data_IF_415082104565
#
_entry.id   IF_415082104565
#
_cell.length_a   1.000
_cell.length_b   1.000
_cell.length_c   1.000
_cell.angle_alpha   90.00
_cell.angle_beta   90.00
_cell.angle_gamma   90.00
#
_symmetry.space_group_name_H-M   'P 1'
#
loop_
_entity.id
_entity.type
_entity.pdbx_description
1 polymer ?
#
# COMPACT_ATOMS: atom_id res chain seq x y z
N UNK A 1 -31.99 2.91 6.28
CA UNK A 1 -31.27 1.94 5.72
C UNK A 1 -29.75 2.75 6.92
N UNK A 2 -29.21 2.08 7.60
CA UNK A 2 -28.07 2.28 8.69
C UNK A 2 -27.14 2.20 7.98
N UNK A 3 -25.80 3.25 8.56
CA UNK A 3 -24.62 2.99 7.77
C UNK A 3 -23.69 1.77 8.02
N UNK A 4 -23.95 1.32 8.97
CA UNK A 4 -23.23 0.03 8.62
C UNK A 4 -23.85 -1.38 7.76
N UNK A 5 -25.55 -0.92 7.22
CA UNK A 5 -26.06 -2.17 6.77
C UNK A 5 -25.12 -1.93 5.03
N UNK A 6 -24.80 -0.24 4.61
CA UNK A 6 -24.52 0.14 3.24
C UNK A 6 -22.78 -0.15 3.46
N UNK A 7 -21.58 0.04 4.54
CA UNK A 7 -20.49 -0.78 4.38
C UNK A 7 -20.31 -2.15 4.23
N UNK A 8 -21.80 -3.14 4.92
CA UNK A 8 -21.41 -4.54 4.67
C UNK A 8 -21.98 -4.71 3.07
N UNK A 9 -23.08 -3.92 2.56
CA UNK A 9 -22.94 -4.08 1.29
C UNK A 9 -22.37 -3.79 0.42
N UNK A 10 -21.59 -2.97 0.73
CA UNK A 10 -19.97 -2.43 -0.41
C UNK A 10 -19.62 -3.09 -0.08
N UNK A 11 -18.88 -3.89 0.90
CA UNK A 11 -18.32 -5.20 1.49
C UNK A 11 -18.69 -6.48 0.29
N UNK A 12 -19.75 -6.96 0.43
CA UNK A 12 -20.46 -8.08 0.01
C UNK A 12 -20.29 -7.82 -1.65
N UNK A 13 -20.78 -6.82 -2.16
CA UNK A 13 -20.35 -6.81 -3.77
C UNK A 13 -19.64 -6.38 -4.16
N UNK A 14 -18.19 -5.95 -3.53
CA UNK A 14 -16.59 -6.14 -3.56
C UNK A 14 -16.30 -8.05 -3.41
N UNK A 15 -16.91 -8.45 -2.31
CA UNK A 15 -16.07 -9.52 -2.53
C UNK A 15 -16.35 -10.79 -3.81
N UNK A 16 -17.86 -9.86 -3.63
CA UNK A 16 -18.76 -11.10 -4.92
C UNK A 16 -18.24 -10.70 -6.38
N UNK A 17 -17.67 -9.69 -6.55
CA UNK A 17 -17.08 -9.36 -7.49
C UNK A 17 -15.18 -9.63 -8.05
N UNK A 18 -15.30 -10.11 -6.95
CA UNK A 18 -13.68 -10.32 -6.51
C UNK A 18 -13.20 -11.52 -5.77
N UNK A 19 -14.56 -12.32 -5.84
CA UNK A 19 -13.82 -13.55 -4.96
C UNK A 19 -12.59 -14.47 -5.65
N UNK A 20 -12.06 -15.01 -6.01
CA UNK A 20 -10.47 -15.11 -6.19
C UNK A 20 -9.46 -14.21 -5.63
N UNK A 21 -9.51 -13.09 -5.49
CA UNK A 21 -8.99 -12.57 -4.83
C UNK A 21 -9.10 -12.31 -3.14
N UNK A 22 -10.28 -12.41 -2.95
CA UNK A 22 -10.92 -12.76 -1.34
C UNK A 22 -10.05 -14.32 -0.95
N UNK A 23 -10.03 -15.45 -1.65
CA UNK A 23 -9.14 -16.62 -1.52
C UNK A 23 -7.76 -16.12 -1.58
N UNK A 24 -7.23 -15.43 -2.22
CA UNK A 24 -5.68 -15.35 -2.28
C UNK A 24 -5.13 -14.28 -1.13
N UNK A 25 -6.17 -13.22 -0.52
CA UNK A 25 -5.49 -12.57 0.33
C UNK A 25 -5.55 -13.54 1.73
N UNK A 26 -6.82 -14.86 1.54
CA UNK A 26 -6.86 -15.84 2.82
C UNK A 26 -5.78 -16.69 3.02
N UNK A 27 -4.74 -16.93 1.76
CA UNK A 27 -4.05 -17.73 2.04
C UNK A 27 -2.78 -17.02 2.18
N UNK A 28 -2.37 -15.64 2.04
CA UNK A 28 -1.65 -14.76 2.47
C UNK A 28 -1.61 -14.39 3.59
N UNK A 29 -2.48 -14.74 4.03
CA UNK A 29 -3.00 -14.21 5.41
C UNK A 29 -2.34 -15.40 6.50
N UNK A 30 -2.38 -16.72 5.89
CA UNK A 30 -2.19 -17.66 6.49
C UNK A 30 -0.39 -17.99 6.55
N UNK A 31 0.12 -17.52 4.98
CA UNK A 31 1.46 -17.39 5.29
C UNK A 31 2.00 -16.91 6.02
N UNK A 32 1.54 -15.37 6.38
CA UNK A 32 1.98 -14.25 7.72
C UNK A 32 1.80 -14.53 8.63
N UNK A 33 0.88 -15.34 8.54
CA UNK A 33 0.57 -15.77 10.35
C UNK A 33 1.76 -17.01 10.80
N UNK A 34 2.45 -17.61 9.96
CA UNK A 34 3.21 -18.48 10.13
C UNK A 34 4.66 -17.97 10.39
N UNK A 35 5.01 -16.93 9.63
CA UNK A 35 6.17 -15.97 9.84
C UNK A 35 5.79 -15.14 11.02
N UNK A 36 5.40 -14.28 10.85
CA UNK A 36 5.11 -13.00 12.27
C UNK A 36 3.90 -13.13 13.33
N UNK A 37 3.99 -14.00 13.05
CA UNK A 37 2.34 -14.77 14.41
C UNK A 37 1.11 -14.36 13.66
N UNK A 38 -0.25 -15.05 14.63
CA UNK A 38 -1.45 -15.13 14.17
C UNK A 38 -2.53 -13.51 13.97
N UNK A 39 -2.03 -12.42 14.92
CA UNK A 39 -2.68 -11.45 15.07
C UNK A 39 -2.01 -10.69 13.69
N UNK A 40 -0.79 -11.33 12.92
CA UNK A 40 -0.57 -10.33 11.33
C UNK A 40 -1.52 -11.27 10.87
N UNK A 41 -1.85 -12.56 10.94
CA UNK A 41 -2.59 -13.06 9.86
C UNK A 41 -4.02 -12.24 10.10
N UNK A 42 -4.29 -12.53 11.04
CA UNK A 42 -6.00 -11.43 11.39
C UNK A 42 -5.86 -10.20 10.88
N UNK A 43 -4.31 -9.05 11.02
CA UNK A 43 -4.23 -7.78 10.02
C UNK A 43 -4.40 -7.59 8.39
N UNK A 44 -3.78 -9.36 7.98
CA UNK A 44 -3.89 -9.14 6.45
C UNK A 44 -4.84 -9.50 6.19
N UNK A 45 -5.79 -10.28 6.46
CA UNK A 45 -7.27 -10.32 6.45
C UNK A 45 -8.27 -9.70 6.62
N UNK A 46 -7.89 -8.40 7.34
CA UNK A 46 -8.51 -7.29 7.53
C UNK A 46 -8.25 -6.31 6.64
N UNK A 47 -6.81 -6.29 6.15
CA UNK A 47 -6.52 -5.67 5.13
C UNK A 47 -6.88 -5.82 3.61
N UNK A 48 -6.88 -7.12 3.32
CA UNK A 48 -7.74 -7.62 2.15
C UNK A 48 -8.86 -7.38 2.01
N UNK A 49 -9.76 -7.28 2.81
CA UNK A 49 -11.21 -6.72 2.62
C UNK A 49 -11.11 -5.59 2.36
N UNK A 50 -10.20 -4.50 2.78
CA UNK A 50 -9.91 -2.79 2.88
C UNK A 50 -9.54 -3.23 1.16
N UNK A 51 -8.81 -4.19 0.53
CA UNK A 51 -8.03 -3.90 -0.64
C UNK A 51 -9.60 -4.23 -1.82
N UNK A 52 -10.21 -5.39 -1.25
CA UNK A 52 -11.38 -5.76 -2.01
C UNK A 52 -11.95 -4.87 -2.29
N UNK A 53 -12.51 -4.13 -1.37
CA UNK A 53 -13.44 -3.22 -1.54
C UNK A 53 -12.97 -1.69 -2.41
N UNK A 54 -11.70 -1.25 -2.12
CA UNK A 54 -10.45 -0.22 -2.73
C UNK A 54 -10.78 -1.36 -4.42
N UNK A 55 -10.75 -2.67 -4.75
CA UNK A 55 -10.83 -2.61 -6.22
C UNK A 55 -12.32 -2.36 -6.72
N UNK A 56 -13.26 -2.49 -6.00
CA UNK A 56 -13.98 -2.06 -6.37
C UNK A 56 -14.78 -0.74 -6.41
N UNK A 57 -14.14 0.11 -5.67
CA UNK A 57 -14.19 1.75 -5.65
C UNK A 57 -13.46 2.09 -7.23
N UNK A 58 -12.16 1.43 -7.63
CA UNK A 58 -11.27 1.90 -8.61
C UNK A 58 -12.04 1.39 -9.61
N UNK A 59 -12.63 0.09 -9.52
CA UNK A 59 -13.46 -0.02 -11.13
C UNK A 59 -14.73 1.25 -11.03
N UNK A 60 -15.57 1.48 -9.94
CA UNK A 60 -16.38 2.67 -9.60
C UNK A 60 -16.14 4.12 -10.65
N UNK A 61 -14.62 4.33 -10.03
CA UNK A 61 -13.98 5.62 -10.53
C UNK A 61 -13.75 5.82 -12.06
N UNK A 62 -13.46 5.02 -12.81
CA UNK A 62 -13.16 4.74 -14.29
C UNK A 62 -14.29 5.47 -14.97
N UNK A 63 -16.09 5.34 -14.23
CA UNK A 63 -17.11 5.06 -14.60
C UNK A 63 -17.59 6.87 -14.25
N UNK A 64 -17.08 7.19 -12.84
CA UNK A 64 -17.07 8.30 -12.55
C UNK A 64 -16.67 9.00 -12.93
N UNK A 65 -15.38 9.48 -13.57
CA UNK A 65 -13.78 10.18 -13.98
C UNK A 65 -14.47 10.61 -15.55
N UNK A 66 -15.41 9.41 -16.40
CA UNK A 66 -16.24 9.71 -17.39
C UNK A 66 -17.26 10.90 -17.36
N UNK A 67 -17.53 10.93 -16.50
CA UNK A 67 -18.57 11.98 -16.25
C UNK A 67 -18.09 14.04 -16.18
N UNK A 68 -19.04 14.46 -16.43
CA UNK A 68 -18.51 15.79 -16.82
C UNK A 68 -18.03 16.69 -14.93
N UNK A 69 -16.62 17.40 -15.14
CA UNK A 69 -16.57 17.47 -13.77
C UNK A 69 -17.32 18.03 -12.79
N UNK A 70 -18.27 18.89 -13.09
CA UNK A 70 -19.49 19.47 -12.37
C UNK A 70 -20.72 18.17 -11.85
N UNK A 71 -20.39 16.97 -12.15
CA UNK A 71 -21.67 15.75 -11.69
C UNK A 71 -20.14 14.78 -11.22
N UNK A 72 -19.56 15.04 -10.94
CA UNK A 72 -18.45 14.10 -10.21
C UNK A 72 -18.68 14.30 -8.68
N UNK A 73 -18.83 13.21 -7.98
CA UNK A 73 -19.40 13.34 -6.40
C UNK A 73 -17.73 13.73 -6.18
N UNK A 74 -17.56 14.66 -5.37
CA UNK A 74 -16.55 15.15 -5.00
C UNK A 74 -15.48 14.63 -3.83
N UNK A 75 -16.77 13.92 -2.80
CA UNK A 75 -16.54 12.67 -1.63
C UNK A 75 -15.97 11.65 -2.50
N UNK A 76 -16.00 11.35 -4.05
CA UNK A 76 -15.74 10.04 -4.35
C UNK A 76 -14.02 10.25 -4.06
N UNK A 77 -13.83 10.80 -4.80
CA UNK A 77 -11.84 11.46 -4.78
C UNK A 77 -11.79 11.07 -3.13
N UNK A 78 -11.86 11.68 -2.23
CA UNK A 78 -11.11 12.09 -1.02
C UNK A 78 -11.61 10.69 -0.37
N UNK A 79 -12.84 9.88 -0.72
CA UNK A 79 -12.89 8.58 0.22
C UNK A 79 -11.94 7.69 -0.34
N UNK A 80 -11.73 7.36 -1.74
CA UNK A 80 -10.50 6.58 -2.45
C UNK A 80 -9.60 6.81 -1.57
N UNK A 81 -8.48 8.34 -1.68
CA UNK A 81 -7.45 9.01 -1.28
C UNK A 81 -7.26 8.23 0.39
N UNK A 82 -8.60 8.25 1.04
CA UNK A 82 -8.32 8.01 2.21
C UNK A 82 -7.94 6.67 2.80
N UNK A 83 -8.92 5.24 2.01
CA UNK A 83 -8.98 4.35 1.76
C UNK A 83 -7.41 3.81 1.40
N UNK A 84 -7.08 4.65 0.38
CA UNK A 84 -5.81 4.24 -0.12
C UNK A 84 -4.27 4.21 0.47
N UNK A 85 -4.61 5.27 1.46
CA UNK A 85 -3.83 5.72 2.70
C UNK A 85 -3.53 5.13 3.53
N UNK A 86 -4.70 4.54 4.38
CA UNK A 86 -5.19 3.50 5.55
C UNK A 86 -4.93 2.27 4.98
N UNK A 87 -4.80 1.42 3.54
CA UNK A 87 -4.33 0.65 3.23
C UNK A 87 -2.90 0.49 3.43
N UNK A 88 -2.11 1.65 2.51
CA UNK A 88 -0.64 1.55 2.03
C UNK A 88 0.02 1.10 3.86
N UNK A 89 -0.66 2.68 4.76
CA UNK A 89 0.23 2.82 6.28
C UNK A 89 -0.24 1.19 6.90
N UNK A 90 -1.18 0.64 6.72
CA UNK A 90 -1.43 -0.72 7.60
C UNK A 90 -0.53 -1.80 6.99
N UNK A 91 -0.68 -1.60 5.71
CA UNK A 91 0.44 -2.78 4.94
C UNK A 91 1.81 -2.24 5.24
N UNK A 92 2.62 -1.29 5.63
CA UNK A 92 3.66 -1.01 5.26
C UNK A 92 3.85 -1.71 6.49
N UNK A 93 3.13 -1.36 7.90
CA UNK A 93 3.66 -1.78 8.98
C UNK A 93 3.66 -3.52 9.20
N UNK A 94 2.88 -4.00 8.86
CA UNK A 94 2.29 -5.87 8.52
C UNK A 94 3.71 -6.44 7.96
N UNK A 95 4.04 -5.60 6.71
CA UNK A 95 5.31 -6.07 5.63
C UNK A 95 6.74 -5.66 6.99
N UNK A 96 6.89 -4.49 7.28
CA UNK A 96 8.13 -3.88 8.13
C UNK A 96 8.19 -5.12 9.52
N UNK A 97 7.13 -5.37 10.03
CA UNK A 97 6.50 -6.04 11.25
C UNK A 97 7.52 -7.53 10.86
N UNK A 98 6.85 -8.06 9.38
CA UNK A 98 7.47 -9.64 8.92
C UNK A 98 9.01 -9.24 8.53
N UNK A 99 9.48 -8.79 8.09
CA UNK A 99 10.51 -8.64 8.08
C UNK A 99 11.65 -8.90 8.84
N UNK A 100 10.83 -8.06 9.96
CA UNK A 100 11.71 -7.99 11.31
C UNK A 100 12.10 -9.19 12.06
N UNK A 101 10.96 -10.19 11.67
CA UNK A 101 10.61 -11.36 12.70
C UNK A 101 11.53 -12.65 11.56
N UNK A 102 11.26 -12.20 10.17
CA UNK A 102 12.65 -13.16 9.57
C UNK A 102 14.22 -12.88 9.70
N UNK A 103 14.19 -11.35 9.83
CA UNK A 103 16.10 -11.31 10.45
C UNK A 103 16.05 -11.37 12.04
N UNK A 104 15.11 -11.63 12.98
CA UNK A 104 15.03 -12.38 14.78
C UNK A 104 15.58 -14.05 14.19
N UNK A 105 14.86 -14.66 13.39
CA UNK A 105 15.58 -16.04 13.09
C UNK A 105 16.69 -16.48 12.39
N UNK A 106 17.77 -15.43 11.23
CA UNK A 106 18.62 -15.35 10.96
C UNK A 106 18.20 -15.31 9.07
N UNK A 107 17.05 -15.14 9.05
CA UNK A 107 16.66 -15.22 7.52
C UNK A 107 15.95 -13.94 6.52
N UNK A 108 16.47 -13.47 5.77
CA UNK A 108 16.50 -12.27 5.05
C UNK A 108 15.22 -12.96 3.60
N UNK A 109 14.26 -12.12 3.24
CA UNK A 109 13.59 -12.67 2.07
C UNK A 109 13.53 -11.55 1.16
N UNK A 110 14.14 -10.84 0.03
CA UNK A 110 14.97 -10.24 -0.79
C UNK A 110 13.11 -9.10 -1.37
N UNK A 111 12.42 -10.03 -1.77
CA UNK A 111 10.93 -9.82 -2.37
C UNK A 111 10.47 -8.91 -1.41
N UNK A 112 10.14 -9.12 -0.35
CA UNK A 112 9.36 -8.50 1.27
C UNK A 112 10.34 -7.44 1.68
N UNK A 113 11.89 -7.52 1.27
CA UNK A 113 12.39 -6.40 1.68
C UNK A 113 12.16 -4.98 0.13
N UNK A 114 11.81 -5.46 -1.07
CA UNK A 114 11.81 -4.79 -1.76
C UNK A 114 10.63 -4.12 -1.71
N UNK A 115 9.41 -5.00 -1.47
CA UNK A 115 8.05 -4.41 -1.50
C UNK A 115 8.01 -3.40 -0.06
N UNK A 116 9.13 -3.58 0.63
CA UNK A 116 8.86 -2.80 2.00
C UNK A 116 9.46 -1.17 1.66
N UNK A 117 10.54 -1.46 1.10
CA UNK A 117 11.04 -0.56 0.36
C UNK A 117 10.00 0.26 -0.62
N UNK A 118 9.39 -0.37 -1.70
CA UNK A 118 8.46 0.43 -2.40
C UNK A 118 7.20 1.12 -1.27
N UNK A 119 6.45 0.05 -1.01
CA UNK A 119 5.75 0.92 0.50
C UNK A 119 6.11 2.09 1.30
N UNK A 120 7.60 2.00 1.67
CA UNK A 120 8.24 3.38 2.55
C UNK A 120 8.29 4.51 1.62
N UNK A 121 8.03 4.62 0.77
CA UNK A 121 8.80 5.59 -0.52
C UNK A 121 6.97 5.97 -0.51
N UNK A 122 5.74 5.40 -0.41
CA UNK A 122 4.65 6.50 -0.65
C UNK A 122 4.34 6.65 1.09
N UNK A 123 4.52 5.57 2.31
CA UNK A 123 3.99 5.33 3.85
C UNK A 123 4.94 6.99 4.09
N UNK A 124 6.10 7.27 3.85
CA UNK A 124 6.80 8.44 4.57
C UNK A 124 6.45 9.51 4.64
N UNK A 125 6.27 10.33 3.47
CA UNK A 125 5.55 11.34 2.95
C UNK A 125 3.79 11.16 3.30
N UNK A 126 3.18 10.16 3.30
CA UNK A 126 2.04 10.00 4.22
C UNK A 126 1.92 10.72 5.75
N UNK A 127 2.51 9.87 6.52
CA UNK A 127 2.67 9.14 7.68
C UNK A 127 3.10 10.68 8.38
N UNK A 128 4.62 11.24 7.44
CA UNK A 128 5.34 11.84 8.37
C UNK A 128 5.83 13.20 7.26
N UNK A 129 5.01 13.62 6.43
CA UNK A 129 5.34 14.43 5.66
C UNK A 129 6.75 15.00 5.05
N UNK A 130 7.71 13.61 4.94
CA UNK A 130 9.12 13.40 4.88
C UNK A 130 9.34 12.51 3.41
N UNK A 131 10.30 13.09 2.75
CA UNK A 131 11.16 11.92 1.64
C UNK A 131 11.62 10.76 2.00
N UNK A 132 11.13 9.38 2.09
CA UNK A 132 11.99 8.39 2.50
C UNK A 132 13.49 8.16 2.46
N UNK A 133 14.11 8.03 3.52
CA UNK A 133 15.83 8.18 3.51
C UNK A 133 16.49 9.78 3.32
N UNK A 134 15.15 10.73 3.07
CA UNK A 134 16.34 11.75 2.88
C UNK A 134 17.18 12.16 3.90
N UNK A 135 17.29 11.60 4.93
CA UNK A 135 18.59 12.31 6.64
C UNK A 135 19.40 11.62 6.00
N UNK A 136 19.63 10.96 4.45
CA UNK A 136 21.00 10.06 3.92
C UNK A 136 21.87 10.99 2.82
N UNK A 137 21.20 11.68 2.72
CA UNK A 137 21.74 12.68 1.15
C UNK A 137 22.68 13.62 2.03
N UNK A 138 23.52 13.81 1.04
CA UNK A 138 25.07 14.53 1.34
C UNK A 138 24.64 16.12 -0.04
N UNK A 139 23.55 15.87 -0.75
CA UNK A 139 23.56 16.83 -1.89
C UNK A 139 21.95 17.21 -1.17
N UNK A 140 21.58 18.69 -1.54
CA UNK A 140 20.01 19.29 -1.06
C UNK A 140 19.70 18.60 -2.30
N UNK A 141 18.11 18.23 -2.12
CA UNK A 141 17.11 17.27 -2.96
C UNK A 141 17.03 19.00 -3.45
N UNK A 142 16.58 19.10 -5.06
CA UNK A 142 15.76 20.21 -5.53
C UNK A 142 14.46 19.61 -5.99
N UNK A 143 13.60 20.50 -5.29
CA UNK A 143 12.03 20.03 -5.53
C UNK A 143 11.61 20.79 -6.65
N UNK A 144 10.70 20.58 -7.92
CA UNK A 144 9.82 21.29 -8.59
C UNK A 144 8.37 21.60 -8.08
N UNK A 145 8.09 23.10 -8.39
CA UNK A 145 7.06 23.55 -8.18
C UNK A 145 5.68 23.11 -9.08
N UNK A 146 4.89 23.15 -8.16
CA UNK A 146 3.34 21.98 -8.92
C UNK A 146 2.99 23.05 -10.12
N UNK A 147 3.37 24.13 -10.48
CA UNK A 147 3.20 25.30 -11.19
C UNK A 147 4.53 25.42 -12.41
N UNK A 148 5.13 24.14 -11.71
CA UNK A 148 6.66 24.11 -12.87
C UNK A 148 7.53 25.62 -12.70
N UNK A 149 7.19 26.44 -12.27
CA UNK A 149 7.78 28.05 -12.61
C UNK A 149 9.48 27.79 -11.91
N UNK A 150 9.38 26.88 -10.29
CA UNK A 150 10.69 27.12 -9.83
C UNK A 150 11.16 26.06 -9.09
N UNK A 151 12.39 25.86 -9.18
CA UNK A 151 12.62 24.53 -8.07
C UNK A 151 13.21 25.00 -6.49
N UNK A 152 13.00 24.61 -5.80
CA UNK A 152 13.29 24.80 -3.91
C UNK A 152 14.04 23.29 -3.84
N UNK A 153 14.80 23.66 -2.92
CA UNK A 153 15.52 22.55 -1.46
C UNK A 153 14.39 22.15 -0.79
N UNK A 154 14.11 20.86 -0.77
CA UNK A 154 13.38 20.31 0.36
C UNK A 154 14.12 20.25 1.49
N UNK A 155 12.86 20.74 2.43
CA UNK A 155 13.14 20.76 3.82
C UNK A 155 12.30 19.77 4.77
N UNK A 156 12.84 19.22 6.09
CA UNK A 156 12.10 18.20 6.59
C UNK A 156 10.88 18.89 7.07
N UNK A 157 10.55 19.66 6.92
CA UNK A 157 9.65 20.79 7.56
C UNK A 157 7.72 20.57 7.63
N UNK A 158 7.66 19.57 6.76
CA UNK A 158 6.27 19.23 6.64
C UNK A 158 5.69 19.96 5.12
N UNK A 159 6.31 20.38 4.55
CA UNK A 159 6.38 21.43 3.18
C UNK A 159 6.10 20.13 1.90
N UNK A 160 6.48 19.06 1.84
CA UNK A 160 6.80 18.32 1.14
C UNK A 160 5.38 17.85 1.06
N UNK A 161 4.64 17.76 -0.69
CA UNK A 161 4.01 17.31 -0.97
C UNK A 161 3.89 16.28 -1.63
N UNK A 162 4.08 15.11 -1.84
CA UNK A 162 4.01 13.74 -2.76
C UNK A 162 2.60 14.05 -3.78
N UNK A 163 2.95 13.98 -5.17
CA UNK A 163 1.89 14.16 -6.15
C UNK A 163 1.10 13.17 -6.47
N UNK A 164 0.35 12.81 -6.63
CA UNK A 164 -1.02 11.81 -6.86
C UNK A 164 -1.66 12.16 -7.63
N UNK A 165 -1.98 10.98 -8.53
CA UNK A 165 -3.19 10.53 -9.19
C UNK A 165 -4.06 9.75 -9.77
N UNK A 166 -5.05 9.43 -10.28
CA UNK A 166 -5.85 8.13 -10.38
C UNK A 166 -5.36 7.65 -12.19
N UNK A 167 -5.02 6.73 -11.89
CA UNK A 167 -4.47 5.39 -13.07
C UNK A 167 -5.89 5.62 -13.93
N UNK A 168 -5.70 6.49 -15.35
CA UNK A 168 -6.93 5.76 -16.39
C UNK A 168 -7.25 4.30 -16.61
N UNK A 169 -6.30 3.43 -16.49
CA UNK A 169 -6.77 2.27 -16.99
C UNK A 169 -7.28 1.33 -15.87
N UNK A 170 -7.04 1.43 -14.47
CA UNK A 170 -7.65 0.60 -13.59
C UNK A 170 -8.58 2.12 -12.19
N UNK A 171 -8.72 2.85 -12.11
CA UNK A 171 -9.13 3.58 -11.44
C UNK A 171 -8.08 3.94 -9.91
N UNK A 172 -7.00 2.76 -10.43
CA UNK A 172 -6.06 3.26 -8.78
C UNK A 172 -5.41 3.89 -8.62
N UNK A 173 -5.24 4.68 -7.28
CA UNK A 173 -5.13 6.06 -6.78
C UNK A 173 -3.42 5.22 -6.94
N UNK A 174 -2.51 6.55 -7.32
CA UNK A 174 -1.15 6.31 -7.90
C UNK A 174 -0.60 7.60 -7.25
N UNK A 175 0.69 7.26 -6.76
CA UNK A 175 1.89 8.46 -6.17
C UNK A 175 2.82 8.55 -7.09
N UNK A 176 3.50 9.95 -7.05
CA UNK A 176 4.65 9.80 -7.59
C UNK A 176 5.70 10.45 -6.69
N UNK A 177 6.22 8.97 -5.97
CA UNK A 177 7.30 9.52 -4.96
C UNK A 177 8.36 9.87 -5.37
N UNK A 178 9.59 10.35 -4.75
CA UNK A 178 10.92 10.74 -4.90
C UNK A 178 11.68 9.13 -4.18
N UNK A 179 12.15 8.61 -5.01
CA UNK A 179 13.35 7.52 -4.56
C UNK A 179 14.92 7.60 -4.63
N UNK A 180 14.93 7.93 -3.20
CA UNK A 180 16.71 8.77 -2.95
C UNK A 180 17.87 7.41 -3.59
N UNK A 181 17.46 6.23 -3.09
CA UNK A 181 18.80 5.30 -4.26
C UNK A 181 19.02 5.52 -5.47
N UNK A 182 17.75 5.82 -5.77
CA UNK A 182 17.95 5.65 -7.83
C UNK A 182 17.66 7.22 -7.96
N UNK A 183 17.84 8.24 -7.15
CA UNK A 183 17.81 9.40 -8.06
C UNK A 183 16.40 9.82 -8.58
N UNK A 184 15.59 9.10 -9.09
CA UNK A 184 14.09 8.90 -9.80
C UNK A 184 13.14 9.27 -9.07
N UNK A 185 11.81 10.06 -9.65
CA UNK A 185 10.66 9.81 -9.32
C UNK A 185 9.94 8.36 -10.10
N UNK A 186 9.27 7.63 -8.87
CA UNK A 186 9.16 6.42 -9.29
C UNK A 186 6.99 7.11 -9.14
N UNK A 187 6.58 6.41 -10.04
CA UNK A 187 5.44 6.15 -9.91
C UNK A 187 4.29 4.75 -9.10
N UNK A 188 3.99 5.11 -8.69
CA UNK A 188 3.39 4.04 -7.33
C UNK A 188 1.95 3.79 -7.28
N UNK A 189 1.56 2.84 -8.20
CA UNK A 189 0.20 2.41 -7.78
C UNK A 189 -0.27 1.49 -6.60
N UNK A 190 -1.10 2.02 -6.00
CA UNK A 190 -2.00 1.16 -4.94
C UNK A 190 -2.19 -0.41 -5.17
N UNK A 191 -2.62 -0.47 -6.64
CA UNK A 191 -3.06 -2.00 -6.72
C UNK A 191 -1.72 -2.52 -7.44
N UNK A 192 -1.01 -1.81 -7.56
CA UNK A 192 0.34 -2.55 -8.17
C UNK A 192 1.03 -3.40 -6.84
N UNK A 193 1.17 -2.23 -5.69
CA UNK A 193 1.99 -2.36 -4.55
C UNK A 193 0.56 -3.98 -3.95
N UNK A 194 -0.27 -4.22 -4.09
CA UNK A 194 -1.22 -5.25 -3.60
C UNK A 194 -1.12 -6.40 -4.09
N UNK A 195 -1.14 -6.05 -5.67
CA UNK A 195 -0.43 -7.22 -6.66
C UNK A 195 0.63 -8.22 -5.94
N UNK A 196 1.58 -7.15 -6.20
CA UNK A 196 3.24 -7.55 -5.81
C UNK A 196 3.17 -8.34 -4.21
N UNK A 197 2.69 -7.51 -3.11
CA UNK A 197 2.03 -8.58 -1.93
C UNK A 197 1.46 -10.06 -2.23
N UNK A 198 0.34 -10.09 -3.08
CA UNK A 198 -0.31 -11.10 -3.42
C UNK A 198 0.19 -11.92 -4.30
N UNK A 199 1.38 -11.53 -5.06
CA UNK A 199 2.04 -12.42 -5.82
C UNK A 199 3.45 -13.07 -4.63
N UNK A 200 3.62 -12.41 -3.60
CA UNK A 200 4.62 -12.88 -3.09
C UNK A 200 4.35 -14.42 -2.21
N UNK A 201 5.50 -15.46 -2.86
CA UNK A 201 5.75 -16.63 -2.27
C UNK A 201 7.03 -16.58 -0.54
N UNK A 202 6.39 -17.32 0.09
CA UNK A 202 6.98 -17.60 1.50
C UNK A 202 8.89 -18.27 0.79
N UNK A 203 9.84 -16.97 1.14
CA UNK A 203 11.13 -18.30 0.83
C UNK A 203 10.43 -19.40 1.90
N UNK A 204 10.83 -20.93 1.99
CA UNK A 204 10.94 -22.18 2.22
C UNK A 204 11.53 -22.32 3.67
N UNK A 205 11.11 -21.74 4.53
CA UNK A 205 11.99 -21.65 5.72
C UNK A 205 12.66 -23.51 5.61
N UNK A 206 13.54 -23.21 6.38
CA UNK A 206 13.69 -24.65 6.64
C UNK A 206 13.65 -25.09 8.11
N UNK A 207 12.07 -25.71 8.38
CA UNK A 207 11.67 -25.50 9.55
C UNK A 207 12.23 -27.01 9.85
N UNK A 208 13.89 -26.64 11.13
CA UNK A 208 13.95 -27.77 12.55
C UNK A 208 12.82 -27.86 12.50
N UNK A 209 11.81 -29.12 12.27
CA UNK A 209 11.15 -29.48 13.28
C UNK A 209 12.38 -30.90 13.85
N UNK A 210 12.29 -30.88 14.62
CA UNK A 210 13.18 -31.51 16.02
C UNK A 210 11.86 -31.34 16.81
N UNK A 211 11.02 -33.27 16.52
CA UNK A 211 10.28 -33.69 17.28
C UNK A 211 11.60 -34.44 18.28
N UNK A 212 11.68 -33.59 19.48
CA UNK A 212 12.47 -33.53 20.61
C UNK A 212 11.72 -33.68 21.74
N UNK A 213 10.78 -34.92 21.89
CA UNK A 213 10.43 -35.45 23.22
C UNK A 213 9.99 -34.76 24.27
N UNK A 214 8.51 -34.67 24.43
CA UNK A 214 8.01 -35.20 25.73
C UNK A 214 6.77 -36.45 25.29
#
# INVERSE_FOLDING_TARGET
MSATKLVLAAQALGISNNYELNSAWTKLSHSFASIAGPVHGIGFQANGRLDILLRQLEAEALEIFALPADKQPMLFIDQLSLFSEAWVIKTYEMVRAACQQLRRKGETDEALGALKHRLGLVRMPMAKAEIQMADRMKTPLMLGLGDGSETKPYMADGSYIMPRTICGQTGSFCWVAVDIPSQRNVAISRRDLADELLAWVPVKTKVPYDSASA
#
